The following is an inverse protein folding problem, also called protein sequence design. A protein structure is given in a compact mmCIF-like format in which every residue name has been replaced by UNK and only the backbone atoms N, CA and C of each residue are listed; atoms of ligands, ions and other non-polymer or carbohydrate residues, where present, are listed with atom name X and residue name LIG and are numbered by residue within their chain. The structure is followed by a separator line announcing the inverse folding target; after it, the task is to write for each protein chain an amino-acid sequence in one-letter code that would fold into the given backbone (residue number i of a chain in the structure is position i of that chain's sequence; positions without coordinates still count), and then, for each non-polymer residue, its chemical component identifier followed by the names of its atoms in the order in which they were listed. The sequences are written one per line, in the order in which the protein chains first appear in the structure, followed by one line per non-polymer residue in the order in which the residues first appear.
data_IF_354303411433
#
_entry.id   IF_354303411433
#
_cell.length_a   1.000
_cell.length_b   1.000
_cell.length_c   1.000
_cell.angle_alpha   90.00
_cell.angle_beta   90.00
_cell.angle_gamma   90.00
#
_symmetry.space_group_name_H-M   'P 1'
#
loop_
_entity.id
_entity.type
_entity.pdbx_description
1 polymer ?
#
# COMPACT_ATOMS: atom_id res chain seq x y z
N UNK A 1 -26.74 25.94 -11.15
CA UNK A 1 -26.70 25.15 -12.08
C UNK A 1 -27.51 24.08 -10.66
N UNK A 2 -28.17 22.95 -11.44
CA UNK A 2 -28.35 21.96 -10.86
C UNK A 2 -27.61 20.56 -10.63
N UNK A 3 -27.20 20.29 -9.52
CA UNK A 3 -26.28 19.06 -9.12
C UNK A 3 -27.26 17.64 -9.31
N UNK A 4 -26.88 16.61 -10.31
CA UNK A 4 -27.35 15.29 -10.64
C UNK A 4 -26.83 14.93 -9.57
N UNK A 5 -27.28 14.36 -8.75
CA UNK A 5 -27.57 12.90 -7.95
C UNK A 5 -27.93 11.89 -8.78
N UNK A 6 -26.56 11.12 -8.96
CA UNK A 6 -26.67 9.64 -9.89
C UNK A 6 -27.53 8.70 -8.96
N UNK A 7 -28.28 8.47 -9.03
CA UNK A 7 -29.00 7.41 -8.33
C UNK A 7 -28.86 6.34 -9.59
N UNK A 8 -29.08 5.18 -9.41
CA UNK A 8 -28.80 4.39 -10.39
C UNK A 8 -29.87 3.12 -9.42
N UNK A 9 -31.07 3.10 -9.98
CA UNK A 9 -32.33 2.44 -9.63
C UNK A 9 -32.22 1.04 -10.86
N UNK A 10 -31.55 -0.16 -10.01
CA UNK A 10 -32.04 -1.55 -10.83
C UNK A 10 -33.57 -2.06 -10.45
N UNK A 11 -34.06 -2.44 -11.59
CA UNK A 11 -35.69 -2.47 -11.74
C UNK A 11 -35.64 -4.44 -11.79
N UNK A 12 -36.46 -5.00 -10.88
CA UNK A 12 -37.10 -6.16 -10.59
C UNK A 12 -37.07 -6.73 -11.63
N UNK A 13 -36.69 -8.03 -12.41
CA UNK A 13 -37.66 -8.86 -13.44
C UNK A 13 -37.73 -10.26 -12.36
N UNK A 14 -39.28 -10.72 -12.49
CA UNK A 14 -38.99 -11.83 -11.69
C UNK A 14 -38.84 -13.34 -12.18
N UNK A 15 -38.30 -14.10 -11.25
CA UNK A 15 -37.30 -15.07 -11.34
C UNK A 15 -38.17 -16.51 -12.10
N UNK A 16 -38.09 -16.65 -12.93
CA UNK A 16 -38.95 -18.16 -13.33
C UNK A 16 -38.01 -19.50 -13.88
N UNK A 17 -37.40 -20.60 -13.48
CA UNK A 17 -37.08 -21.34 -13.71
C UNK A 17 -35.06 -21.42 -13.76
N UNK A 18 -34.69 -22.42 -12.63
CA UNK A 18 -33.34 -22.46 -12.35
C UNK A 18 -33.13 -23.84 -11.75
N UNK A 19 -33.13 -24.38 -12.47
CA UNK A 19 -33.03 -26.42 -12.25
C UNK A 19 -31.69 -26.72 -11.49
N UNK A 20 -31.87 -27.32 -10.38
CA UNK A 20 -31.36 -27.91 -8.96
C UNK A 20 -29.99 -29.04 -9.86
N UNK A 21 -29.19 -28.59 -9.83
CA UNK A 21 -28.08 -29.66 -9.83
C UNK A 21 -27.10 -30.49 -8.51
N UNK A 22 -27.95 -31.32 -8.28
CA UNK A 22 -27.42 -32.45 -6.54
C UNK A 22 -26.01 -32.61 -7.37
N UNK A 23 -25.21 -32.35 -6.16
CA UNK A 23 -23.51 -33.09 -6.21
C UNK A 23 -23.34 -33.07 -4.68
N UNK A 24 -23.06 -34.30 -3.73
CA UNK A 24 -22.77 -35.20 -3.01
C UNK A 24 -20.87 -34.56 -2.60
N UNK A 25 -21.16 -34.53 -1.20
CA UNK A 25 -19.66 -34.07 -0.71
C UNK A 25 -18.75 -34.90 -0.88
N UNK A 26 -17.40 -34.59 -1.38
CA UNK A 26 -15.95 -35.16 -1.37
C UNK A 26 -15.36 -35.32 -0.16
N UNK A 27 -15.35 -36.38 0.87
CA UNK A 27 -14.77 -36.86 2.08
C UNK A 27 -12.97 -36.20 1.97
N UNK A 28 -12.56 -35.10 2.62
CA UNK A 28 -11.16 -35.13 2.67
C UNK A 28 -10.36 -35.99 3.74
N UNK A 29 -8.81 -36.31 2.98
CA UNK A 29 -8.35 -37.38 4.10
C UNK A 29 -7.72 -37.11 4.77
N UNK A 30 -7.77 -37.31 5.78
CA UNK A 30 -6.59 -37.41 7.48
C UNK A 30 -5.03 -36.77 7.21
N UNK A 31 -5.23 -35.78 7.61
CA UNK A 31 -3.24 -35.44 7.96
C UNK A 31 -2.34 -36.22 9.17
N UNK A 32 -1.43 -36.94 8.06
CA UNK A 32 -0.44 -37.74 9.65
C UNK A 32 0.60 -36.17 9.99
N UNK A 33 0.48 -36.79 11.64
CA UNK A 33 0.78 -35.80 12.44
C UNK A 33 2.57 -36.52 12.28
N UNK A 34 3.57 -35.75 11.86
CA UNK A 34 4.86 -35.23 12.17
C UNK A 34 5.33 -35.31 13.39
N UNK A 35 6.25 -36.24 13.47
CA UNK A 35 6.73 -36.87 14.95
C UNK A 35 7.77 -35.39 15.14
N UNK A 36 8.07 -34.62 16.38
CA UNK A 36 9.19 -33.71 16.46
C UNK A 36 10.04 -33.61 17.09
N UNK A 37 10.33 -35.48 17.31
CA UNK A 37 11.58 -35.87 18.36
C UNK A 37 13.14 -35.96 17.95
N UNK A 38 13.16 -35.38 16.77
CA UNK A 38 14.43 -35.22 16.25
C UNK A 38 14.58 -33.90 15.56
N UNK A 39 15.83 -33.56 15.93
CA UNK A 39 16.36 -32.39 15.11
C UNK A 39 17.15 -32.26 14.02
N UNK A 40 17.19 -31.82 12.70
CA UNK A 40 17.68 -32.29 11.36
C UNK A 40 19.31 -31.71 11.56
N UNK A 41 20.16 -32.59 11.20
CA UNK A 41 21.32 -32.47 10.96
C UNK A 41 21.62 -31.49 10.31
N UNK A 42 22.51 -30.62 10.52
CA UNK A 42 23.53 -29.94 10.08
C UNK A 42 24.28 -30.00 9.06
N UNK A 43 23.96 -29.32 7.88
CA UNK A 43 24.91 -29.44 6.41
C UNK A 43 26.12 -28.40 6.91
N UNK A 44 26.93 -28.78 6.60
CA UNK A 44 28.85 -28.28 6.86
C UNK A 44 29.15 -27.98 5.35
N UNK A 45 29.08 -26.55 4.86
CA UNK A 45 29.59 -26.28 3.77
C UNK A 45 31.25 -26.12 3.60
N UNK A 46 31.88 -26.66 2.54
CA UNK A 46 33.12 -27.04 2.24
C UNK A 46 33.95 -25.65 1.72
N UNK A 47 34.82 -25.21 2.58
CA UNK A 47 36.03 -24.17 2.30
C UNK A 47 36.53 -23.88 1.07
N UNK A 48 36.48 -23.03 0.18
CA UNK A 48 37.28 -22.41 -1.08
C UNK A 48 38.46 -22.28 -1.14
N UNK A 49 39.51 -22.62 -1.29
CA UNK A 49 40.68 -23.05 -1.58
C UNK A 49 40.99 -20.89 -2.34
N UNK A 50 41.34 -20.19 -1.58
CA UNK A 50 42.26 -19.16 -2.42
C UNK A 50 43.79 -19.16 -3.36
N UNK A 51 43.10 -19.03 -4.61
CA UNK A 51 44.37 -18.44 -6.00
C UNK A 51 44.47 -17.70 -5.65
N UNK A 52 46.27 -17.70 -5.44
CA UNK A 52 46.88 -16.50 -5.50
C UNK A 52 47.20 -15.49 -6.87
N UNK A 53 47.03 -14.71 -7.27
CA UNK A 53 47.73 -14.05 -8.50
C UNK A 53 48.34 -12.87 -8.27
N UNK A 54 49.82 -12.83 -8.14
CA UNK A 54 51.15 -11.47 -8.03
C UNK A 54 50.61 -10.33 -8.88
N UNK A 55 50.84 -9.46 -8.47
CA UNK A 55 50.79 -7.94 -9.74
C UNK A 55 52.04 -7.85 -10.31
N UNK A 56 52.24 -7.61 -11.51
CA UNK A 56 53.46 -6.66 -12.17
C UNK A 56 53.19 -5.26 -12.54
N UNK A 57 54.51 -4.75 -11.68
CA UNK A 57 54.70 -3.02 -11.88
C UNK A 57 54.23 -2.75 -13.03
N UNK A 58 54.38 -1.16 -13.54
CA UNK A 58 53.77 -0.16 -14.23
C UNK A 58 54.18 0.66 -15.60
N UNK A 59 53.92 0.55 -16.66
CA UNK A 59 54.46 1.42 -17.93
C UNK A 59 53.78 2.84 -17.89
N UNK A 60 54.45 3.98 -17.50
CA UNK A 60 54.06 5.06 -17.45
C UNK A 60 53.32 5.55 -19.53
N UNK A 61 52.48 6.67 -19.02
CA UNK A 61 52.30 8.00 -20.79
C UNK A 61 50.96 8.35 -19.52
N UNK A 62 51.40 10.12 -19.18
CA UNK A 62 51.09 11.05 -19.74
C UNK A 62 48.98 11.44 -20.11
N UNK A 63 48.87 12.17 -18.93
CA UNK A 63 47.72 13.68 -19.32
C UNK A 63 47.03 14.28 -19.38
N UNK A 64 46.99 15.44 -18.27
CA UNK A 64 46.18 15.99 -18.35
C UNK A 64 45.13 16.05 -16.73
N UNK A 65 45.67 16.96 -16.02
CA UNK A 65 44.62 17.49 -14.62
C UNK A 65 43.48 18.33 -14.58
N UNK A 66 42.28 18.12 -13.81
CA UNK A 66 41.41 18.61 -13.23
C UNK A 66 41.66 18.50 -11.92
N UNK A 67 41.59 19.32 -10.87
CA UNK A 67 41.75 18.82 -9.12
C UNK A 67 40.18 19.59 -9.14
N UNK A 68 39.46 19.13 -8.32
CA UNK A 68 38.56 19.39 -6.76
C UNK A 68 38.34 18.90 -5.85
N UNK A 69 38.78 19.37 -5.27
CA UNK A 69 38.92 19.04 -3.78
C UNK A 69 37.83 18.63 -2.60
N UNK A 70 37.98 17.70 -2.57
CA UNK A 70 37.25 16.93 -1.54
C UNK A 70 37.62 16.96 0.23
N UNK A 71 36.63 17.87 0.74
CA UNK A 71 36.89 18.31 1.89
C UNK A 71 35.58 16.58 2.78
N UNK A 72 37.00 16.55 3.37
CA UNK A 72 36.88 15.40 4.69
C UNK A 72 36.95 16.60 5.89
N UNK A 73 35.59 16.03 6.41
CA UNK A 73 35.53 17.35 7.63
C UNK A 73 35.80 15.19 8.81
N UNK A 74 36.83 15.55 10.02
CA UNK A 74 37.11 15.06 10.56
C UNK A 74 36.20 15.26 12.23
N UNK A 75 35.86 13.93 12.94
CA UNK A 75 35.20 14.66 14.25
C UNK A 75 35.64 15.09 15.61
N UNK A 76 35.02 16.02 16.56
CA UNK A 76 35.09 15.28 17.42
C UNK A 76 34.22 16.49 18.61
N UNK A 77 33.65 15.77 19.57
CA UNK A 77 32.88 16.23 20.45
C UNK A 77 33.65 17.21 21.52
N UNK A 78 32.83 18.29 22.06
CA UNK A 78 33.12 18.75 23.31
C UNK A 78 32.14 19.53 23.83
N UNK A 79 31.65 19.26 25.19
CA UNK A 79 32.48 19.15 26.16
C UNK A 79 32.32 20.39 27.31
N UNK A 80 31.51 20.27 28.02
CA UNK A 80 31.01 21.58 28.76
C UNK A 80 32.10 21.57 29.86
N UNK A 81 32.25 23.14 30.58
CA UNK A 81 33.27 23.10 31.64
C UNK A 81 32.79 25.04 31.71
N UNK A 82 32.73 25.89 32.93
CA UNK A 82 32.71 24.90 34.03
C UNK A 82 32.46 26.63 34.94
N UNK A 83 32.33 26.48 35.89
CA UNK A 83 32.57 27.53 36.84
C UNK A 83 32.03 27.51 38.47
N UNK A 84 33.04 26.49 39.23
CA UNK A 84 33.01 27.11 40.56
C UNK A 84 32.08 27.40 41.48
N UNK A 85 32.03 26.55 43.02
CA UNK A 85 33.85 26.07 43.75
C UNK A 85 32.63 25.22 44.62
N UNK A 86 33.58 24.40 45.38
CA UNK A 86 33.47 23.25 46.56
C UNK A 86 34.68 24.18 47.62
N UNK A 87 34.24 23.76 48.77
CA UNK A 87 33.70 22.61 49.67
C UNK A 87 33.28 22.92 51.02
N UNK A 88 32.26 22.18 51.89
CA UNK A 88 32.60 21.25 52.90
C UNK A 88 31.47 20.82 53.73
N UNK A 89 31.47 19.73 53.66
CA UNK A 89 31.82 18.30 55.11
C UNK A 89 30.21 18.46 56.19
N UNK A 90 29.92 17.23 56.19
CA UNK A 90 29.29 16.46 57.32
C UNK A 90 27.73 16.77 57.80
N UNK A 91 26.40 16.10 57.23
CA UNK A 91 26.38 14.67 58.17
C UNK A 91 25.47 14.74 59.82
N UNK A 92 24.47 14.43 58.98
CA UNK A 92 23.70 13.47 60.58
C UNK A 92 22.79 14.49 61.39
N UNK A 93 21.39 13.77 61.43
CA UNK A 93 20.72 13.89 62.52
C UNK A 93 19.52 14.59 62.51
N UNK A 94 18.02 14.74 62.29
CA UNK A 94 17.03 14.43 63.27
C UNK A 94 17.34 14.63 65.08
N UNK A 95 16.01 15.64 64.53
CA UNK A 95 15.09 15.49 65.91
C UNK A 95 13.64 16.63 65.72
N UNK A 96 12.81 16.19 65.70
CA UNK A 96 11.37 16.19 67.11
C UNK A 96 11.22 18.23 67.19
N UNK A 97 9.64 17.99 66.23
CA UNK A 97 8.83 18.42 66.90
C UNK A 97 8.64 18.42 68.63
N UNK A 98 8.10 20.13 69.25
CA UNK A 98 6.82 20.25 69.22
C UNK A 98 5.73 21.46 69.85
N UNK A 99 4.60 21.71 69.18
CA UNK A 99 3.14 22.04 69.91
C UNK A 99 3.38 23.79 69.98
N UNK A 100 1.95 24.39 69.54
CA UNK A 100 1.55 25.56 69.86
C UNK A 100 1.28 26.43 71.04
N UNK A 101 0.64 27.56 71.31
CA UNK A 101 -0.86 27.41 71.13
C UNK A 101 -1.33 28.52 70.09
N UNK A 102 -2.59 28.04 69.44
CA UNK A 102 -3.61 29.27 69.81
C UNK A 102 -3.76 30.69 69.45
N UNK A 103 -4.59 30.76 68.60
CA UNK A 103 -5.54 32.44 68.78
C UNK A 103 -6.62 32.32 67.38
N UNK A 104 -7.97 32.03 68.09
CA UNK A 104 -8.81 32.13 67.21
C UNK A 104 -9.18 33.79 66.82
N UNK A 105 -9.80 33.74 66.00
CA UNK A 105 -10.81 34.46 65.52
C UNK A 105 -11.86 33.99 64.27
N UNK A 106 -13.20 34.06 64.34
CA UNK A 106 -14.49 33.69 63.44
C UNK A 106 -14.87 34.85 62.77
N UNK A 107 -15.24 34.08 61.09
CA UNK A 107 -15.95 34.95 60.85
C UNK A 107 -16.44 33.91 59.47
N UNK A 108 -17.91 33.33 59.69
CA UNK A 108 -18.43 32.45 58.75
C UNK A 108 -18.17 33.29 56.91
N UNK A 109 -17.66 32.03 56.07
CA UNK A 109 -18.47 31.88 54.82
C UNK A 109 -18.54 30.60 54.29
N UNK A 110 -19.68 30.54 53.83
CA UNK A 110 -20.36 29.90 53.02
C UNK A 110 -19.63 28.61 52.51
N UNK A 111 -19.63 27.02 52.27
CA UNK A 111 -18.96 25.95 51.82
C UNK A 111 -19.53 26.23 50.48
N UNK A 112 -18.08 26.72 49.74
CA UNK A 112 -17.91 26.33 47.69
C UNK A 112 -17.65 25.11 47.76
N UNK A 113 -18.76 24.09 46.61
CA UNK A 113 -19.15 22.98 46.11
C UNK A 113 -17.42 23.17 45.50
N UNK A 114 -16.46 21.71 45.65
CA UNK A 114 -15.44 21.41 44.76
C UNK A 114 -15.71 21.36 42.94
N UNK A 115 -15.25 22.50 42.19
CA UNK A 115 -15.50 22.80 40.76
C UNK A 115 -14.62 21.29 40.19
N UNK A 116 -16.08 20.55 39.44
CA UNK A 116 -15.27 19.66 38.68
C UNK A 116 -14.62 20.11 37.42
N UNK A 117 -13.33 19.88 37.31
CA UNK A 117 -12.45 19.78 36.29
C UNK A 117 -12.68 20.25 35.02
N UNK A 118 -12.59 21.40 34.28
CA UNK A 118 -13.41 21.28 32.87
C UNK A 118 -12.85 20.41 32.29
N UNK A 119 -13.89 20.08 31.13
CA UNK A 119 -12.81 18.50 30.16
C UNK A 119 -12.53 19.79 28.96
N UNK A 120 -11.47 18.54 28.91
CA UNK A 120 -9.98 19.53 27.58
C UNK A 120 -11.02 19.93 26.77
N UNK A 121 -10.65 20.91 26.27
CA UNK A 121 -10.43 21.24 25.40
C UNK A 121 -10.36 20.89 24.26
N UNK A 122 -11.10 20.26 22.97
CA UNK A 122 -10.51 19.50 21.66
C UNK A 122 -9.41 20.31 21.20
N UNK A 123 -8.34 19.84 20.70
CA UNK A 123 -6.93 20.51 19.91
C UNK A 123 -7.73 21.19 19.08
N UNK A 124 -7.26 22.59 18.84
CA UNK A 124 -7.34 23.26 17.71
C UNK A 124 -6.88 22.59 16.45
N UNK A 125 -7.81 22.89 15.75
CA UNK A 125 -7.51 22.37 14.31
C UNK A 125 -6.38 22.86 13.65
N UNK A 126 -5.58 22.04 12.56
CA UNK A 126 -4.37 22.59 12.21
C UNK A 126 -4.60 23.53 11.07
N UNK A 127 -4.16 24.74 10.56
CA UNK A 127 -4.93 25.33 9.56
C UNK A 127 -4.65 24.95 8.13
N UNK A 128 -3.49 24.23 8.21
CA UNK A 128 -2.89 23.52 7.36
C UNK A 128 -3.25 22.13 6.63
N UNK A 129 -4.30 21.76 7.15
CA UNK A 129 -4.74 20.05 7.14
C UNK A 129 -6.09 20.31 6.37
N UNK A 130 -5.93 20.13 5.36
CA UNK A 130 -7.67 19.83 4.37
C UNK A 130 -8.44 19.41 5.01
N UNK A 131 -10.18 20.53 4.85
CA UNK A 131 -11.26 20.52 5.58
C UNK A 131 -11.74 19.15 5.58
N UNK A 132 -11.23 18.21 4.88
CA UNK A 132 -12.18 16.82 5.15
C UNK A 132 -11.50 15.69 6.60
N UNK A 133 -10.21 15.99 6.31
CA UNK A 133 -9.66 15.35 7.75
C UNK A 133 -9.96 15.85 8.82
N UNK A 134 -10.75 17.18 8.83
CA UNK A 134 -11.64 17.54 10.32
C UNK A 134 -12.68 17.10 10.34
N UNK A 135 -13.14 16.24 11.31
CA UNK A 135 -14.50 15.64 11.71
C UNK A 135 -15.49 16.67 11.55
N UNK A 136 -16.70 16.08 10.97
CA UNK A 136 -17.63 16.86 10.41
C UNK A 136 -17.60 17.86 11.83
N UNK A 137 -17.70 19.05 11.62
CA UNK A 137 -18.21 20.01 13.07
C UNK A 137 -19.98 19.69 13.56
N UNK A 138 -19.83 19.60 14.33
CA UNK A 138 -21.66 19.35 14.90
C UNK A 138 -21.92 20.61 14.36
N UNK A 139 -22.77 20.59 13.37
CA UNK A 139 -23.52 21.78 12.93
C UNK A 139 -22.56 22.87 11.38
N UNK A 140 -21.97 21.57 10.83
CA UNK A 140 -21.15 22.28 9.50
C UNK A 140 -22.34 22.50 8.49
N UNK A 141 -22.30 23.50 7.43
CA UNK A 141 -23.50 24.00 6.57
C UNK A 141 -23.50 22.89 5.34
N UNK A 142 -24.56 22.01 4.87
CA UNK A 142 -24.45 21.38 3.87
C UNK A 142 -24.18 21.67 2.69
N UNK A 143 -23.56 19.90 1.99
CA UNK A 143 -23.06 20.30 0.66
C UNK A 143 -23.76 18.88 -0.16
N UNK A 144 -24.57 18.01 -0.09
CA UNK A 144 -24.70 17.25 -0.74
C UNK A 144 -26.15 16.32 -0.16
N UNK A 145 -26.66 16.78 0.86
CA UNK A 145 -27.79 16.15 1.47
C UNK A 145 -27.85 14.91 2.48
N UNK A 146 -26.57 14.15 2.17
CA UNK A 146 -25.97 13.43 3.58
C UNK A 146 -26.70 14.27 4.82
N UNK A 147 -27.27 13.42 5.37
CA UNK A 147 -27.67 14.01 6.65
C UNK A 147 -26.72 12.94 7.77
N UNK A 148 -25.80 13.24 8.69
CA UNK A 148 -25.42 12.42 9.33
C UNK A 148 -26.25 12.10 11.03
N UNK A 149 -27.03 13.05 10.51
CA UNK A 149 -28.45 13.05 11.56
C UNK A 149 -29.67 12.91 11.34
N UNK A 150 -29.91 11.57 10.06
CA UNK A 150 -30.89 11.40 9.72
C UNK A 150 -31.28 9.95 10.86
N UNK A 151 -31.27 10.23 11.77
CA UNK A 151 -31.59 9.21 12.82
C UNK A 151 -33.05 9.71 13.24
N UNK A 152 -33.79 8.71 12.68
CA UNK A 152 -35.11 8.69 12.49
C UNK A 152 -35.71 9.21 14.30
N UNK A 153 -34.46 9.00 15.35
CA UNK A 153 -34.32 8.42 16.97
C UNK A 153 -33.38 9.06 17.28
N UNK A 154 -33.83 9.65 18.27
CA UNK A 154 -32.56 10.67 19.02
C UNK A 154 -31.55 9.83 19.88
N UNK A 155 -30.98 10.05 20.64
CA UNK A 155 -29.76 9.12 21.62
C UNK A 155 -31.01 7.92 22.38
N UNK A 156 -32.13 7.85 22.46
CA UNK A 156 -32.56 7.11 23.16
C UNK A 156 -32.83 5.71 22.06
N UNK A 157 -33.09 6.72 21.02
CA UNK A 157 -33.83 5.37 20.27
C UNK A 157 -32.28 4.99 19.00
N UNK A 158 -31.41 5.42 18.72
CA UNK A 158 -30.19 4.67 18.83
C UNK A 158 -30.03 3.33 19.89
N UNK A 159 -30.37 3.46 21.00
CA UNK A 159 -30.30 1.93 21.70
C UNK A 159 -31.66 1.05 21.58
N UNK A 160 -32.52 1.83 20.58
CA UNK A 160 -33.78 0.96 20.28
C UNK A 160 -33.88 0.50 19.18
N UNK A 161 -32.78 0.71 17.85
CA UNK A 161 -32.59 0.67 16.81
C UNK A 161 -31.98 -1.04 16.78
N UNK A 162 -32.75 -1.60 16.08
CA UNK A 162 -31.98 -3.13 16.39
C UNK A 162 -30.75 -2.98 15.67
N UNK A 163 -30.12 -3.73 15.68
CA UNK A 163 -28.89 -4.14 15.11
C UNK A 163 -29.14 -4.82 14.08
N UNK A 164 -28.94 -4.12 12.63
CA UNK A 164 -29.70 -4.81 11.35
C UNK A 164 -29.04 -6.05 11.40
N UNK A 165 -30.25 -7.17 11.41
CA UNK A 165 -30.15 -8.90 11.74
C UNK A 165 -29.26 -8.92 10.90
N UNK A 166 -27.91 -9.44 10.77
CA UNK A 166 -27.05 -9.96 10.03
C UNK A 166 -26.78 -11.09 9.86
N UNK A 167 -28.34 -11.83 8.98
CA UNK A 167 -27.56 -13.41 8.81
C UNK A 167 -26.23 -13.36 8.21
N UNK A 168 -25.74 -14.54 8.97
CA UNK A 168 -24.48 -14.72 8.60
C UNK A 168 -24.68 -15.25 7.37
N UNK A 169 -25.36 -15.68 6.05
CA UNK A 169 -25.26 -15.77 5.36
C UNK A 169 -24.60 -14.54 4.50
N UNK A 170 -25.35 -13.55 4.87
CA UNK A 170 -24.70 -12.50 4.35
C UNK A 170 -23.45 -12.11 4.11
N UNK A 171 -23.10 -11.26 3.02
CA UNK A 171 -21.66 -10.73 2.77
C UNK A 171 -21.55 -9.51 3.78
N UNK A 172 -20.69 -9.56 4.34
CA UNK A 172 -19.98 -8.51 4.88
C UNK A 172 -19.55 -7.00 4.13
N UNK A 173 -20.70 -5.84 4.54
CA UNK A 173 -20.23 -4.56 3.38
C UNK A 173 -18.91 -4.17 3.09
N UNK A 174 -18.38 -3.92 3.69
CA UNK A 174 -16.68 -4.15 2.94
C UNK A 174 -16.34 -4.72 2.29
N UNK A 175 -16.61 -6.06 1.69
CA UNK A 175 -16.57 -6.86 0.84
C UNK A 175 -17.62 -6.81 -0.11
N UNK A 176 -18.64 -6.35 0.15
CA UNK A 176 -19.71 -6.13 -0.89
C UNK A 176 -19.44 -4.84 -1.68
N UNK A 177 -19.02 -3.99 -1.20
CA UNK A 177 -18.54 -2.52 -1.79
C UNK A 177 -17.55 -2.74 -2.25
N UNK A 178 -16.75 -3.06 -2.07
CA UNK A 178 -15.76 -3.65 -2.95
C UNK A 178 -15.90 -4.46 -4.37
N UNK A 179 -16.79 -5.22 -4.48
CA UNK A 179 -17.51 -6.08 -5.23
C UNK A 179 -17.93 -5.70 -6.65
N UNK A 180 -19.02 -4.20 -6.01
CA UNK A 180 -19.60 -3.16 -6.64
C UNK A 180 -18.70 -2.18 -7.24
N UNK A 181 -17.42 -2.64 -7.05
CA UNK A 181 -15.96 -1.61 -7.42
C UNK A 181 -16.26 0.19 -7.33
N UNK A 182 -16.71 0.17 -5.65
CA UNK A 182 -17.03 1.35 -5.45
C UNK A 182 -15.70 1.75 -4.45
N UNK A 183 -15.20 0.81 -3.80
CA UNK A 183 -13.44 1.50 -2.92
C UNK A 183 -12.77 0.07 -2.97
N UNK A 184 -12.00 -0.21 -2.62
CA UNK A 184 -11.01 -1.16 -1.87
C UNK A 184 -11.59 -1.65 -0.76
N UNK A 185 -11.80 -2.85 0.12
CA UNK A 185 -12.37 -3.21 1.35
C UNK A 185 -11.75 -2.81 2.12
N UNK A 186 -10.54 -2.12 2.22
CA UNK A 186 -9.71 -1.40 3.47
C UNK A 186 -10.40 0.07 3.19
N UNK A 187 -10.79 0.97 2.37
CA UNK A 187 -10.94 2.13 1.95
C UNK A 187 -12.82 1.93 2.54
N UNK A 188 -13.42 0.87 2.53
CA UNK A 188 -14.38 0.91 2.60
C UNK A 188 -14.85 0.55 4.34
N UNK A 189 -13.81 -0.24 5.00
CA UNK A 189 -13.69 -0.09 6.49
C UNK A 189 -13.44 1.05 6.74
N UNK A 190 -12.29 2.01 6.39
CA UNK A 190 -12.46 3.42 6.88
C UNK A 190 -13.67 4.48 6.82
N UNK A 191 -14.13 4.58 5.61
CA UNK A 191 -15.15 4.80 5.15
C UNK A 191 -16.75 4.52 6.23
N UNK A 192 -16.89 3.05 6.82
CA UNK A 192 -17.88 2.92 7.56
C UNK A 192 -17.72 3.56 8.72
N UNK A 193 -16.41 3.16 9.14
CA UNK A 193 -16.15 4.11 10.68
C UNK A 193 -15.90 4.98 10.76
N UNK A 194 -16.07 5.97 9.44
CA UNK A 194 -16.43 7.72 9.28
C UNK A 194 -17.64 7.79 9.19
N UNK A 195 -18.29 7.00 9.21
CA UNK A 195 -20.23 7.24 9.11
C UNK A 195 -20.29 7.17 7.35
N UNK A 196 -19.81 7.32 6.45
CA UNK A 196 -19.81 7.48 5.21
C UNK A 196 -20.58 6.83 4.49
N UNK A 197 -21.09 5.40 4.79
CA UNK A 197 -22.05 5.12 3.89
C UNK A 197 -23.14 4.63 4.50
N UNK A 198 -24.14 4.95 3.90
CA UNK A 198 -25.51 4.50 4.16
C UNK A 198 -26.11 3.30 3.71
N UNK A 199 -26.75 2.51 3.88
CA UNK A 199 -27.34 1.22 3.71
C UNK A 199 -28.58 0.74 3.91
N UNK A 200 -29.56 1.19 3.00
CA UNK A 200 -31.16 1.13 2.89
C UNK A 200 -31.61 2.06 3.83
N UNK A 201 -30.85 3.26 4.12
CA UNK A 201 -31.21 4.58 4.84
C UNK A 201 -30.91 4.70 5.68
N UNK A 202 -30.06 3.84 6.29
CA UNK A 202 -29.49 4.08 7.94
C UNK A 202 -28.01 4.15 7.50
N UNK A 203 -27.34 4.98 8.74
CA UNK A 203 -25.75 4.98 8.49
C UNK A 203 -25.25 3.99 8.92
N UNK A 204 -23.75 3.03 8.66
CA UNK A 204 -23.15 2.31 9.11
C UNK A 204 -22.04 2.46 9.66
N UNK A 205 -21.91 2.75 10.77
CA UNK A 205 -20.49 3.25 11.66
C UNK A 205 -19.28 1.93 12.23
N UNK A 206 -20.77 0.40 12.50
CA UNK A 206 -20.23 -0.73 12.70
C UNK A 206 -19.46 -1.51 11.62
N UNK A 207 -18.11 -1.93 12.11
CA UNK A 207 -17.15 -2.62 11.11
C UNK A 207 -17.70 -4.11 11.32
N UNK A 208 -17.44 -4.87 10.20
CA UNK A 208 -18.20 -6.75 9.92
C UNK A 208 -19.63 -6.66 9.51
N UNK A 209 -20.59 -5.36 10.05
CA UNK A 209 -21.93 -5.11 9.28
C UNK A 209 -21.81 -6.29 8.06
N UNK A 210 -23.38 -7.12 8.23
CA UNK A 210 -23.24 -7.62 7.00
C UNK A 210 -24.67 -7.22 6.64
N UNK A 211 -24.90 -6.98 5.06
CA UNK A 211 -25.94 -6.50 4.55
C UNK A 211 -26.61 -7.34 3.90
N UNK A 212 -27.74 -7.18 3.47
CA UNK A 212 -28.61 -8.02 2.42
C UNK A 212 -27.83 -7.60 0.96
N UNK A 213 -26.83 -8.67 -0.19
CA UNK A 213 -26.52 -8.20 -1.14
C UNK A 213 -27.64 -7.63 -1.98
N UNK A 214 -28.93 -7.47 -2.08
CA UNK A 214 -29.09 -6.39 -2.66
C UNK A 214 -29.65 -4.97 -2.44
N UNK A 215 -29.31 -4.68 -1.12
CA UNK A 215 -29.56 -3.44 -0.10
C UNK A 215 -28.61 -2.15 -0.91
N UNK A 216 -29.57 -1.29 -0.63
CA UNK A 216 -29.23 0.15 -1.18
C UNK A 216 -27.48 0.76 -0.75
N UNK A 217 -26.77 0.90 -1.56
CA UNK A 217 -25.79 1.64 -0.58
C UNK A 217 -25.48 3.20 -1.23
N UNK A 218 -25.51 3.91 -0.40
CA UNK A 218 -24.86 5.46 -0.45
C UNK A 218 -24.27 5.49 -0.17
N UNK A 219 -23.03 6.05 -0.57
CA UNK A 219 -21.45 6.97 -0.52
C UNK A 219 -21.55 8.48 -0.29
N UNK A 220 -21.64 8.90 0.71
CA UNK A 220 -20.74 10.18 1.29
C UNK A 220 -20.22 11.12 -0.09
N UNK A 221 -20.28 12.08 -0.63
CA UNK A 221 -19.52 13.06 -1.20
C UNK A 221 -17.94 13.15 -0.88
N UNK A 222 -18.02 13.34 1.03
CA UNK A 222 -16.60 13.22 1.27
C UNK A 222 -16.20 12.04 1.00
N UNK A 223 -16.36 10.92 1.02
CA UNK A 223 -15.59 9.90 0.71
C UNK A 223 -14.89 9.66 -0.86
N UNK A 224 -16.01 10.52 -1.39
CA UNK A 224 -15.54 10.54 -3.22
C UNK A 224 -14.51 11.85 -2.92
N UNK A 225 -14.56 12.75 -2.25
CA UNK A 225 -13.53 13.57 -2.63
C UNK A 225 -12.25 13.22 -2.33
N UNK A 226 -12.36 12.06 -1.10
CA UNK A 226 -11.22 11.71 -0.32
C UNK A 226 -10.80 10.79 -1.26
N UNK A 227 -11.55 9.86 -2.04
CA UNK A 227 -11.11 8.93 -3.08
C UNK A 227 -10.32 9.81 -4.66
N UNK A 228 -10.84 11.20 -5.04
CA UNK A 228 -10.49 11.70 -5.89
C UNK A 228 -9.07 11.96 -5.45
N UNK A 229 -8.29 12.35 -4.59
CA UNK A 229 -6.96 12.65 -4.16
C UNK A 229 -6.26 11.96 -3.57
N UNK A 230 -6.56 10.24 -4.00
CA UNK A 230 -5.94 9.27 -4.26
C UNK A 230 -4.63 9.56 -5.41
N UNK A 231 -3.32 8.95 -5.19
CA UNK A 231 -2.59 9.05 -6.65
C UNK A 231 -2.27 7.51 -7.17
N UNK A 232 -1.57 7.58 -8.23
CA UNK A 232 -1.28 6.19 -8.96
C UNK A 232 -0.16 6.89 -9.96
N UNK A 233 1.00 6.30 -9.45
CA UNK A 233 2.18 6.50 -9.54
C UNK A 233 3.25 5.36 -10.34
N UNK A 234 3.95 5.84 -11.86
CA UNK A 234 4.37 4.71 -12.56
C UNK A 234 5.76 5.31 -12.16
N UNK A 235 6.58 3.92 -11.45
CA UNK A 235 7.87 3.70 -11.47
C UNK A 235 8.39 2.88 -12.69
N UNK A 236 9.76 4.00 -12.92
CA UNK A 236 11.10 2.73 -13.54
C UNK A 236 11.90 2.22 -12.71
N UNK A 237 11.30 1.11 -12.20
CA UNK A 237 11.85 0.26 -11.65
C UNK A 237 13.49 -0.35 -11.86
N UNK A 238 14.56 0.39 -11.20
CA UNK A 238 16.29 -0.40 -11.53
C UNK A 238 15.66 -1.82 -10.86
N UNK A 239 17.11 -2.28 -11.33
CA UNK A 239 17.42 -3.54 -10.46
C UNK A 239 18.43 -3.43 -9.05
N UNK A 240 18.47 -4.19 -8.17
CA UNK A 240 18.79 -3.51 -6.87
C UNK A 240 17.89 -3.20 -5.87
N UNK A 241 16.26 -3.02 -6.33
CA UNK A 241 15.47 -2.73 -5.35
C UNK A 241 14.20 -3.98 -5.12
N UNK A 242 14.00 -4.24 -3.86
CA UNK A 242 12.99 -5.16 -3.71
C UNK A 242 11.10 -3.69 -4.52
N UNK A 243 10.46 -4.54 -4.33
CA UNK A 243 9.29 -3.65 -5.07
C UNK A 243 8.17 -3.81 -3.89
N UNK A 244 8.29 -4.31 -2.68
CA UNK A 244 7.45 -4.28 -1.45
C UNK A 244 8.56 -3.94 -0.51
N UNK A 245 8.23 -4.60 0.60
CA UNK A 245 8.86 -4.20 2.00
C UNK A 245 10.48 -4.65 1.61
N UNK A 246 11.15 -3.85 2.16
CA UNK A 246 12.82 -3.98 2.35
C UNK A 246 13.20 -5.87 3.16
N UNK A 247 13.94 -6.21 1.86
CA UNK A 247 14.47 -7.47 2.33
C UNK A 247 15.54 -7.52 1.67
N UNK A 248 16.19 -9.14 2.35
CA UNK A 248 17.68 -9.51 2.44
C UNK A 248 18.92 -8.20 2.09
N UNK A 249 18.87 -7.17 3.13
CA UNK A 249 19.53 -5.78 2.09
C UNK A 249 19.53 -5.13 1.15
N UNK A 250 17.92 -5.23 0.17
CA UNK A 250 17.44 -4.34 -0.58
C UNK A 250 16.64 -3.14 -0.18
N UNK A 251 16.84 -2.33 -0.83
CA UNK A 251 16.00 -1.24 -0.39
C UNK A 251 14.97 -1.28 -1.51
N UNK A 252 13.13 -0.95 -0.16
CA UNK A 252 11.90 -0.68 -1.70
C UNK A 252 11.74 0.32 -2.41
N UNK A 253 11.73 -0.13 -3.47
CA UNK A 253 11.14 1.04 -4.72
C UNK A 253 10.80 2.02 -3.90
N UNK A 254 9.82 1.71 -3.24
CA UNK A 254 9.07 3.55 -2.84
C UNK A 254 9.74 4.55 -2.35
N UNK A 255 11.25 4.25 -1.73
CA UNK A 255 12.52 4.87 -1.75
C UNK A 255 12.83 5.72 -2.79
N UNK A 256 12.34 5.44 -3.86
CA UNK A 256 12.77 6.39 -5.27
C UNK A 256 11.73 7.18 -5.29
N UNK A 257 10.66 6.98 -4.75
CA UNK A 257 9.33 8.37 -4.87
C UNK A 257 9.50 9.31 -3.78
N UNK A 258 10.48 10.50 -4.50
CA UNK A 258 10.84 11.75 -4.08
C UNK A 258 10.81 12.72 -5.05
N UNK A 259 10.25 14.04 -4.70
CA UNK A 259 10.57 14.93 -6.02
C UNK A 259 11.84 14.94 -6.92
N UNK A 260 13.21 14.74 -6.57
CA UNK A 260 14.40 15.02 -7.37
C UNK A 260 14.53 13.44 -7.94
N UNK A 261 13.28 12.51 -7.72
CA UNK A 261 13.51 11.35 -9.26
C UNK A 261 12.36 11.45 -9.65
N UNK A 262 11.07 12.66 -9.91
CA UNK A 262 10.32 13.10 -10.94
C UNK A 262 10.61 13.36 -11.57
N UNK A 263 9.90 12.80 -13.02
CA UNK A 263 10.32 12.52 -14.07
C UNK A 263 10.68 14.12 -14.76
N UNK A 264 11.24 14.95 -14.97
CA UNK A 264 11.15 16.62 -15.55
C UNK A 264 10.66 16.95 -16.58
N UNK A 265 11.10 15.39 -17.48
CA UNK A 265 11.07 15.56 -19.23
C UNK A 265 9.33 15.24 -19.23
N UNK A 266 8.58 14.66 -18.44
CA UNK A 266 6.80 14.48 -18.49
C UNK A 266 6.40 15.21 -19.04
N UNK A 267 6.35 15.00 -20.81
CA UNK A 267 5.34 16.26 -21.79
C UNK A 267 4.08 16.73 -21.44
N UNK A 268 3.41 15.87 -20.44
CA UNK A 268 2.18 15.59 -20.24
C UNK A 268 1.77 16.90 -18.90
N UNK A 269 3.15 16.50 -17.85
CA UNK A 269 3.35 17.31 -16.41
C UNK A 269 2.66 19.10 -16.79
N UNK A 270 2.81 19.69 -17.44
CA UNK A 270 2.72 21.09 -17.72
C UNK A 270 1.28 21.05 -18.01
N UNK A 271 0.51 20.56 -18.66
CA UNK A 271 -1.19 21.08 -19.18
C UNK A 271 -2.34 20.52 -17.99
N UNK A 272 -1.85 19.13 -17.07
CA UNK A 272 -2.81 18.82 -17.06
C UNK A 272 -2.59 17.82 -15.13
N UNK A 273 -1.70 18.12 -14.87
CA UNK A 273 -1.62 17.49 -13.40
C UNK A 273 -1.41 18.41 -12.42
N UNK A 274 -2.45 19.46 -11.46
CA UNK A 274 -1.90 20.03 -10.53
C UNK A 274 -1.02 20.01 -9.06
N UNK A 275 -1.61 18.44 -9.00
CA UNK A 275 -0.88 17.65 -8.21
C UNK A 275 0.66 17.94 -8.12
N UNK A 276 1.47 19.31 -6.98
CA UNK A 276 2.04 19.18 -6.38
C UNK A 276 3.09 17.98 -6.22
N UNK A 277 4.53 17.53 -5.77
CA UNK A 277 4.21 16.48 -5.25
C UNK A 277 4.23 16.69 -3.44
N UNK A 278 3.14 16.30 -2.59
CA UNK A 278 2.97 16.56 -0.92
C UNK A 278 3.79 14.96 -0.71
N UNK A 279 4.57 14.88 0.93
CA UNK A 279 5.32 13.46 1.64
C UNK A 279 3.60 12.84 2.07
N UNK A 280 2.83 13.25 2.26
CA UNK A 280 1.53 12.88 2.22
C UNK A 280 0.80 11.66 1.44
N UNK A 281 1.22 11.86 0.09
CA UNK A 281 1.02 10.86 -0.94
C UNK A 281 1.50 9.54 -0.89
N UNK A 282 2.37 8.98 -0.01
CA UNK A 282 3.62 8.03 0.02
C UNK A 282 2.35 7.43 1.33
N UNK A 283 1.67 7.92 2.16
CA UNK A 283 1.11 7.22 3.05
C UNK A 283 0.05 6.15 2.40
N UNK A 284 -0.23 5.19 2.70
CA UNK A 284 -1.00 4.03 2.42
C UNK A 284 -0.50 3.69 0.53
N UNK A 285 0.71 4.38 -0.02
CA UNK A 285 0.99 4.23 -1.22
C UNK A 285 1.73 2.55 -1.36
N UNK A 286 1.15 1.88 -2.00
CA UNK A 286 1.19 0.07 -2.06
C UNK A 286 1.87 -0.26 -3.50
N UNK A 287 2.45 -0.98 -3.77
CA UNK A 287 2.48 -1.60 -5.35
C UNK A 287 1.58 -2.20 -5.63
N UNK A 288 1.33 -1.74 -6.89
CA UNK A 288 0.37 -2.73 -7.61
C UNK A 288 0.79 -3.68 -8.57
N UNK A 289 1.48 -4.96 -7.66
CA UNK A 289 2.09 -5.75 -7.87
C UNK A 289 3.90 -5.77 -7.87
N UNK A 290 4.56 -6.98 -8.77
CA UNK A 290 5.80 -6.87 -7.84
C UNK A 290 6.73 -7.76 -9.61
N UNK A 291 7.85 -6.33 -9.19
CA UNK A 291 8.90 -7.35 -10.18
C UNK A 291 10.09 -7.66 -9.25
N UNK A 292 11.02 -9.12 -9.64
CA UNK A 292 11.91 -9.64 -8.84
C UNK A 292 12.93 -8.35 -8.82
N UNK A 293 14.15 -8.79 -7.65
CA UNK A 293 15.43 -7.30 -7.69
C UNK A 293 15.99 -7.44 -9.31
N UNK A 294 16.74 -8.81 -9.79
CA UNK A 294 16.64 -8.78 -11.08
C UNK A 294 16.52 -8.16 -12.43
N UNK A 295 15.21 -7.70 -11.96
CA UNK A 295 14.13 -7.29 -13.07
C UNK A 295 13.73 -5.94 -12.81
N UNK A 296 13.84 -5.02 -14.22
CA UNK A 296 13.70 -3.58 -14.19
C UNK A 296 11.84 -3.24 -15.47
N UNK A 297 11.91 -2.58 -15.46
CA UNK A 297 10.50 -1.32 -15.67
C UNK A 297 9.70 -0.94 -15.57
N UNK A 298 8.56 -0.62 -15.53
CA UNK A 298 7.18 -0.81 -15.27
C UNK A 298 7.13 -1.38 -13.80
N UNK A 299 6.48 -0.60 -12.25
CA UNK A 299 6.44 -0.58 -11.43
C UNK A 299 5.26 0.08 -10.93
N UNK A 300 3.83 -0.24 -10.88
CA UNK A 300 3.08 0.67 -10.57
C UNK A 300 2.88 0.55 -8.70
N UNK A 301 2.73 1.83 -8.65
CA UNK A 301 2.25 2.06 -6.76
C UNK A 301 1.10 3.22 -7.27
N UNK A 302 -0.38 2.95 -6.16
CA UNK A 302 -0.81 2.79 -6.18
C UNK A 302 -1.66 3.54 -4.30
N UNK A 303 -2.89 4.15 -3.98
CA UNK A 303 -3.71 4.06 -3.23
C UNK A 303 -4.67 3.29 -3.31
N UNK A 304 -5.48 3.70 -4.40
CA UNK A 304 -6.47 3.11 -5.14
C UNK A 304 -6.89 1.31 -5.60
N UNK A 305 -6.95 1.14 -4.03
CA UNK A 305 -7.03 -0.66 -3.70
C UNK A 305 -7.95 -0.49 -5.16
N UNK A 306 -8.89 -0.58 -5.69
CA UNK A 306 -9.59 -0.67 -7.01
C UNK A 306 -8.48 -0.77 -8.04
N UNK A 307 -8.06 -0.02 -8.35
CA UNK A 307 -6.60 -0.01 -9.43
C UNK A 307 -5.59 -1.38 -9.03
N UNK A 308 -5.70 -1.32 -7.96
CA UNK A 308 -4.42 -2.49 -7.15
C UNK A 308 -5.25 -3.69 -7.83
N UNK A 309 -6.51 -4.23 -7.10
CA UNK A 309 -7.31 -4.81 -7.45
C UNK A 309 -8.03 -4.92 -8.97
N UNK A 310 -7.67 -4.81 -9.80
CA UNK A 310 -7.47 -4.97 -11.34
C UNK A 310 -6.21 -5.26 -11.72
N UNK A 311 -5.19 -4.60 -11.39
CA UNK A 311 -4.27 -4.87 -11.85
C UNK A 311 -3.20 -5.92 -11.64
N UNK A 312 -3.69 -6.75 -10.22
CA UNK A 312 -3.31 -7.96 -9.59
C UNK A 312 -3.61 -8.93 -8.71
N UNK A 313 -5.66 -8.48 -9.12
CA UNK A 313 -6.47 -9.14 -8.77
C UNK A 313 -6.46 -10.86 -9.22
N UNK A 314 -6.69 -11.84 -8.46
CA UNK A 314 -7.20 -13.63 -9.25
C UNK A 314 -7.73 -13.29 -10.42
N UNK A 315 -8.96 -12.44 -10.87
CA UNK A 315 -9.49 -12.82 -11.74
C UNK A 315 -8.78 -11.67 -12.97
N UNK A 316 -7.75 -10.72 -12.57
CA UNK A 316 -6.84 -10.23 -13.56
C UNK A 316 -6.95 -10.55 -14.91
N UNK A 317 -7.39 -10.18 -16.01
CA UNK A 317 -7.13 -10.18 -17.36
C UNK A 317 -6.36 -9.27 -17.71
N UNK A 318 -5.45 -8.38 -17.16
CA UNK A 318 -4.72 -7.13 -17.27
C UNK A 318 -3.46 -7.87 -17.97
N UNK A 319 -3.58 -7.55 -19.47
CA UNK A 319 -2.12 -8.00 -20.12
C UNK A 319 -0.76 -6.99 -19.61
N UNK A 320 0.49 -7.83 -19.48
CA UNK A 320 1.46 -6.99 -18.95
C UNK A 320 2.75 -7.84 -20.00
N UNK A 321 3.77 -6.59 -21.07
CA UNK A 321 4.06 -7.14 -21.75
C UNK A 321 5.93 -6.59 -21.42
N UNK A 322 6.47 -7.29 -21.53
CA UNK A 322 7.97 -7.41 -21.18
C UNK A 322 9.02 -7.81 -22.51
N UNK A 323 10.03 -7.15 -22.64
CA UNK A 323 11.25 -7.65 -23.40
C UNK A 323 12.67 -8.56 -22.62
N UNK A 324 12.66 -9.47 -22.57
CA UNK A 324 13.70 -10.22 -22.24
C UNK A 324 14.41 -10.54 -22.98
N UNK A 325 15.96 -10.34 -22.29
CA UNK A 325 17.28 -10.50 -23.54
C UNK A 325 17.64 -11.65 -22.99
N UNK A 326 18.07 -12.83 -23.74
CA UNK A 326 18.07 -14.24 -23.32
C UNK A 326 19.45 -14.45 -24.05
N UNK A 327 20.13 -15.68 -23.59
CA UNK A 327 21.19 -16.01 -24.06
C UNK A 327 21.27 -17.91 -24.58
N UNK A 328 21.58 -18.47 -25.62
CA UNK A 328 21.27 -19.59 -26.16
C UNK A 328 20.27 -19.55 -27.43
N UNK A 329 20.10 -21.11 -27.49
CA UNK A 329 19.32 -21.30 -29.01
C UNK A 329 17.67 -21.52 -28.78
N UNK A 330 16.96 -20.86 -29.48
CA UNK A 330 15.67 -21.12 -29.23
C UNK A 330 15.47 -21.61 -30.94
N UNK A 331 14.51 -23.05 -30.82
CA UNK A 331 14.24 -24.09 -31.85
C UNK A 331 12.68 -23.61 -32.05
N UNK A 332 11.82 -23.80 -33.01
CA UNK A 332 10.74 -23.23 -33.05
C UNK A 332 9.49 -24.24 -32.72
N UNK A 333 10.45 -25.72 -32.12
CA UNK A 333 9.46 -26.41 -31.17
C UNK A 333 9.34 -25.85 -29.61
N UNK A 334 10.50 -25.31 -29.09
CA UNK A 334 10.14 -24.88 -27.71
C UNK A 334 9.67 -23.09 -27.95
N UNK A 335 9.57 -22.20 -28.81
CA UNK A 335 8.80 -21.30 -29.34
C UNK A 335 7.03 -21.55 -29.29
N UNK A 336 6.98 -22.92 -29.51
CA UNK A 336 5.68 -23.39 -29.27
C UNK A 336 5.06 -23.47 -27.92
N UNK A 337 6.26 -24.00 -27.05
CA UNK A 337 6.20 -24.57 -26.20
C UNK A 337 5.86 -23.14 -24.98
N UNK A 338 7.16 -22.38 -25.45
CA UNK A 338 6.60 -20.87 -24.37
C UNK A 338 4.77 -20.58 -24.99
N UNK A 339 4.80 -20.45 -26.02
CA UNK A 339 3.50 -19.42 -26.25
C UNK A 339 2.87 -20.53 -25.63
N UNK A 340 2.49 -22.28 -25.53
CA UNK A 340 1.24 -22.86 -24.45
C UNK A 340 2.21 -24.39 -24.79
N UNK A 341 1.35 -24.60 -23.34
CA UNK A 341 2.08 -25.91 -22.88
C UNK A 341 2.91 -26.22 -21.69
N UNK A 342 3.89 -25.01 -20.89
CA UNK A 342 4.46 -25.43 -20.17
C UNK A 342 3.51 -25.42 -18.76
N UNK A 343 4.21 -26.23 -17.91
CA UNK A 343 3.23 -26.38 -16.36
C UNK A 343 4.59 -25.95 -15.13
N UNK A 344 4.48 -24.84 -14.30
CA UNK A 344 5.03 -24.62 -13.22
C UNK A 344 4.20 -25.15 -11.96
N UNK A 345 4.80 -25.87 -10.95
CA UNK A 345 4.42 -26.03 -9.79
C UNK A 345 3.56 -27.24 -10.12
N UNK A 346 3.36 -27.67 -10.86
CA UNK A 346 2.06 -29.00 -11.42
C UNK A 346 1.09 -27.93 -12.08
N UNK A 347 1.21 -26.93 -11.87
CA UNK A 347 -0.30 -26.31 -12.13
C UNK A 347 0.14 -25.51 -14.00
N UNK A 348 -0.15 -26.17 -14.64
CA UNK A 348 -0.38 -25.65 -16.23
C UNK A 348 -0.17 -24.08 -16.54
N UNK A 349 0.52 -23.58 -17.16
CA UNK A 349 0.12 -21.83 -17.44
C UNK A 349 -0.79 -21.54 -18.20
N UNK A 350 -1.37 -20.44 -17.93
CA UNK A 350 -1.79 -19.55 -19.38
C UNK A 350 -0.99 -19.40 -20.62
N UNK A 351 -2.29 -19.57 -22.02
CA UNK A 351 -1.47 -19.08 -22.93
C UNK A 351 -0.53 -17.63 -23.13
N UNK A 352 0.56 -17.42 -23.41
CA UNK A 352 1.64 -16.29 -23.32
C UNK A 352 1.68 -16.22 -25.16
N UNK A 353 1.51 -14.90 -25.63
CA UNK A 353 2.51 -14.58 -26.53
C UNK A 353 3.49 -14.41 -26.63
N UNK A 354 4.43 -15.13 -27.24
CA UNK A 354 5.68 -15.09 -27.05
C UNK A 354 6.12 -14.86 -28.79
N UNK A 355 7.05 -14.05 -29.12
CA UNK A 355 7.75 -13.83 -30.40
C UNK A 355 9.32 -13.17 -30.03
N UNK A 356 10.46 -13.33 -30.83
CA UNK A 356 11.21 -12.45 -31.27
C UNK A 356 11.24 -10.94 -31.98
N UNK A 357 11.63 -10.27 -30.99
CA UNK A 357 12.04 -8.56 -31.20
C UNK A 357 13.04 -8.17 -32.20
N UNK A 358 14.28 -8.97 -31.54
CA UNK A 358 15.27 -9.42 -32.73
C UNK A 358 16.36 -10.37 -32.53
N UNK A 359 17.33 -10.41 -32.95
CA UNK A 359 18.26 -11.61 -32.36
C UNK A 359 18.24 -12.31 -30.84
N UNK A 360 18.73 -11.50 -30.09
CA UNK A 360 18.61 -11.75 -28.74
C UNK A 360 17.54 -10.96 -27.59
N UNK A 361 16.73 -10.60 -27.72
CA UNK A 361 15.63 -10.05 -27.29
C UNK A 361 14.12 -10.92 -27.30
N UNK A 362 13.50 -11.71 -26.60
CA UNK A 362 11.96 -12.12 -26.98
C UNK A 362 11.17 -11.04 -26.18
N UNK A 363 9.79 -10.72 -26.89
CA UNK A 363 8.74 -9.99 -26.55
C UNK A 363 7.59 -11.16 -25.71
N UNK A 364 7.10 -10.68 -24.74
CA UNK A 364 6.78 -11.46 -23.67
C UNK A 364 5.16 -10.87 -23.45
N UNK A 365 3.98 -11.46 -23.88
CA UNK A 365 2.65 -10.50 -23.16
C UNK A 365 1.61 -11.63 -22.48
N UNK A 366 1.72 -11.40 -21.60
CA UNK A 366 1.29 -12.36 -20.09
C UNK A 366 -0.21 -12.13 -19.42
N UNK A 367 -1.24 -12.48 -19.13
CA UNK A 367 -2.20 -12.47 -18.69
C UNK A 367 -2.25 -13.25 -17.23
N UNK A 368 -1.24 -13.58 -16.47
CA UNK A 368 -0.56 -14.27 -15.30
C UNK A 368 0.52 -13.71 -14.86
N UNK A 369 0.82 -13.79 -13.55
CA UNK A 369 1.88 -13.46 -12.84
C UNK A 369 2.84 -14.68 -11.63
N UNK A 370 3.09 -15.69 -12.49
CA UNK A 370 3.47 -16.73 -11.13
C UNK A 370 5.01 -16.52 -10.71
N UNK A 371 5.51 -17.20 -10.07
CA UNK A 371 6.63 -16.62 -9.00
C UNK A 371 7.55 -17.25 -10.29
N UNK A 372 8.20 -15.85 -10.60
CA UNK A 372 9.71 -15.98 -11.59
C UNK A 372 9.22 -16.68 -12.74
N UNK A 373 8.11 -16.16 -13.23
CA UNK A 373 7.66 -17.41 -14.32
C UNK A 373 8.04 -17.15 -15.95
N UNK A 374 8.38 -15.81 -16.37
CA UNK A 374 9.17 -15.59 -17.25
C UNK A 374 10.49 -16.69 -17.42
N UNK A 375 11.28 -16.12 -16.44
CA UNK A 375 13.06 -16.80 -15.89
C UNK A 375 12.32 -18.31 -16.49
N UNK A 376 11.82 -18.75 -15.26
CA UNK A 376 11.78 -20.63 -15.32
C UNK A 376 11.05 -20.80 -16.59
N UNK A 377 10.20 -19.97 -17.51
CA UNK A 377 9.23 -20.26 -19.02
C UNK A 377 10.87 -20.64 -19.61
N UNK A 378 11.95 -19.97 -19.81
CA UNK A 378 12.94 -19.62 -20.26
C UNK A 378 14.03 -20.69 -19.79
N UNK A 379 14.36 -20.98 -18.85
CA UNK A 379 14.94 -22.37 -18.25
C UNK A 379 14.61 -23.36 -18.62
N UNK A 380 13.13 -23.99 -19.00
CA UNK A 380 12.92 -24.84 -19.17
C UNK A 380 12.88 -25.22 -20.75
N UNK A 381 12.98 -24.48 -21.61
CA UNK A 381 13.40 -24.48 -23.13
C UNK A 381 14.83 -24.35 -23.61
N UNK A 382 15.62 -24.12 -22.05
CA UNK A 382 17.29 -23.84 -22.28
C UNK A 382 17.53 -22.59 -22.76
N UNK A 383 17.16 -21.68 -22.42
CA UNK A 383 17.03 -20.41 -22.53
C UNK A 383 17.74 -19.52 -21.13
N UNK A 384 18.97 -18.91 -20.73
CA UNK A 384 19.11 -18.18 -20.15
C UNK A 384 19.08 -16.78 -19.89
N UNK A 385 17.99 -16.45 -19.16
CA UNK A 385 17.66 -14.92 -18.93
C UNK A 385 18.50 -14.21 -18.51
N UNK A 386 18.93 -13.06 -19.57
CA UNK A 386 20.31 -11.97 -18.93
C UNK A 386 19.31 -10.86 -18.48
N UNK A 387 18.60 -10.16 -19.35
CA UNK A 387 17.87 -9.04 -18.81
C UNK A 387 16.32 -9.49 -18.76
N UNK A 388 15.03 -8.83 -17.90
CA UNK A 388 13.91 -8.66 -18.18
C UNK A 388 13.74 -7.06 -18.19
N UNK A 389 12.94 -6.67 -18.41
CA UNK A 389 12.20 -5.04 -18.29
C UNK A 389 10.51 -5.62 -18.97
N UNK A 390 10.09 -4.90 -17.84
CA UNK A 390 8.15 -5.05 -17.99
C UNK A 390 8.04 -3.09 -18.53
N UNK A 391 7.82 -3.12 -20.20
CA UNK A 391 7.49 -1.99 -21.05
C UNK A 391 5.91 -1.89 -20.71
N UNK A 392 5.03 -2.24 -20.70
CA UNK A 392 3.50 -2.27 -21.02
C UNK A 392 2.93 -3.21 -19.32
N UNK A 393 2.11 -2.37 -19.24
CA UNK A 393 0.51 -2.73 -18.16
C UNK A 393 -0.78 -2.48 -18.52
N UNK A 394 -1.59 -3.21 -19.30
CA UNK A 394 -2.71 -2.32 -19.48
C UNK A 394 -2.64 -2.00 -21.17
N UNK A 395 -3.01 -0.78 -20.87
CA UNK A 395 -3.06 0.42 -21.85
C UNK A 395 -1.47 1.20 -21.91
N UNK A 396 -1.04 1.07 -20.51
CA UNK A 396 0.09 2.42 -20.30
C UNK A 396 1.35 1.40 -20.23
N UNK A 397 2.13 2.53 -21.36
CA UNK A 397 3.32 1.84 -21.66
C UNK A 397 4.25 2.90 -20.78
N UNK A 398 5.68 2.31 -20.26
CA UNK A 398 6.81 2.91 -20.09
C UNK A 398 7.05 4.38 -20.79
N UNK A 399 6.76 4.45 -21.88
CA UNK A 399 7.43 4.93 -22.94
C UNK A 399 8.85 5.32 -22.56
N UNK A 400 9.14 6.54 -22.74
CA UNK A 400 10.62 7.18 -22.33
C UNK A 400 11.04 7.90 -20.84
N UNK A 401 10.06 7.19 -19.54
CA UNK A 401 10.63 7.20 -17.97
C UNK A 401 11.68 6.79 -18.08
N UNK A 402 12.57 7.46 -17.48
CA UNK A 402 14.24 7.17 -17.73
C UNK A 402 14.15 6.06 -16.09
N UNK A 403 15.30 4.99 -15.66
CA UNK A 403 15.66 4.68 -15.08
C UNK A 403 15.25 4.76 -13.95
N UNK A 404 15.11 4.50 -12.59
CA UNK A 404 14.83 5.47 -11.42
C UNK A 404 13.56 6.48 -11.33
N UNK A 405 13.59 6.39 -12.12
CA UNK A 405 12.59 8.20 -12.10
C UNK A 405 11.11 7.96 -12.41
N UNK A 406 10.46 8.63 -11.67
CA UNK A 406 8.61 8.27 -11.62
C UNK A 406 7.80 9.51 -12.20
N UNK A 407 6.73 9.04 -12.62
CA UNK A 407 5.65 10.10 -12.53
C UNK A 407 4.32 9.60 -12.31
N UNK A 408 3.31 10.75 -12.23
CA UNK A 408 1.84 10.23 -11.66
C UNK A 408 1.25 9.50 -13.08
N UNK A 409 -0.09 8.67 -12.94
CA UNK A 409 -0.21 7.61 -13.96
C UNK A 409 -1.24 9.10 -14.09
N UNK A 410 -1.47 9.59 -16.14
CA UNK A 410 -2.25 10.33 -16.24
C UNK A 410 -3.74 10.35 -16.46
N UNK A 411 -4.31 11.24 -16.83
CA UNK A 411 -6.15 11.04 -16.49
C UNK A 411 -6.46 10.36 -17.84
N UNK A 412 -6.16 10.59 -18.66
CA UNK A 412 -6.17 9.79 -20.12
C UNK A 412 -5.87 8.58 -20.22
N UNK A 413 -4.77 8.10 -19.43
CA UNK A 413 -4.09 6.70 -19.07
C UNK A 413 -5.17 5.92 -17.96
N UNK A 414 -5.56 4.42 -18.91
CA UNK A 414 -6.01 3.51 -17.76
C UNK A 414 -5.60 2.53 -18.41
N UNK A 415 -5.19 1.28 -16.89
CA UNK A 415 -4.92 -0.26 -17.29
C UNK A 415 -5.87 -0.98 -17.99
#
# INVERSE_FOLDING_TARGET
MQTILTTLKLSKKPDSDLVKATKAPVRRAETVKRDRSVAPAKTVMPVREEVQISPTEPGLASGSTSRQRNHRFDGKLHGDDSETASPAKESVTRSFEPRQPESRNSSATTPERPKRPRPAQNPRANTNEPQYRQAPRRGGKMRDGYEPNESTHGRAAFAASKPVASDPEFPRLSKRMAELGLCSRREADEWIVNGWVKVDGEIIETLGTRINPDAEIIISSYAQEQQAETVTIILHKPVGYVSGQAEDGYQPAVVLIHPDNQWPDDPELHGYHPKQFQRGFLHGLAPAGRLDIDSTGMLVFTQDGRVARHLIGEDSSVEKEYLVRVEGNLTDANMKLLNFGLTLDDVKLKPAKVSWQNEDQLRFVLREGKKRQIRRMCEMVGLHVVGLKRIRIGSVNLGKLPVGQWRYLRNEEKF
#
